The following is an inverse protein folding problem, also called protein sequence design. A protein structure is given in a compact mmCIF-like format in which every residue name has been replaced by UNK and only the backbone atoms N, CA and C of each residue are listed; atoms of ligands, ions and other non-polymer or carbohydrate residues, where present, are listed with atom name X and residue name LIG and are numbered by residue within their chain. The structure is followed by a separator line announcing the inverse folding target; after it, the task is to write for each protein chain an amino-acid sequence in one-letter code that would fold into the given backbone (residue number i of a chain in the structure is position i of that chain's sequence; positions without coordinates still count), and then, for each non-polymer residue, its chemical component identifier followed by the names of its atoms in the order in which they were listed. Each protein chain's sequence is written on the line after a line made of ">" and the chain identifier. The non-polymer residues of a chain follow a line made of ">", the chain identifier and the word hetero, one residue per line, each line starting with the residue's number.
data_IF_932505750038
#
_entry.id   IF_932505750038
#
_cell.length_a   1.000
_cell.length_b   1.000
_cell.length_c   1.000
_cell.angle_alpha   90.00
_cell.angle_beta   90.00
_cell.angle_gamma   90.00
#
_symmetry.space_group_name_H-M   'P 1'
#
loop_
_entity.id
_entity.type
_entity.pdbx_description
1 polymer ?
#
# COMPACT_ATOMS: atom_id res chain seq x y z
N UNK A 1 -57.13 -17.63 7.85
CA UNK A 1 -55.93 -17.31 7.47
C UNK A 1 -56.51 -16.47 6.24
N UNK A 2 -55.83 -14.86 6.33
CA UNK A 2 -56.64 -13.75 5.45
C UNK A 2 -55.28 -13.92 4.06
N UNK A 3 -55.98 -13.67 2.90
CA UNK A 3 -54.81 -13.59 1.91
C UNK A 3 -54.53 -11.76 1.12
N UNK A 4 -53.22 -12.20 1.58
CA UNK A 4 -53.10 -10.74 1.22
C UNK A 4 -51.99 -10.94 -0.44
N UNK A 5 -52.26 -9.12 -0.83
CA UNK A 5 -51.70 -9.26 -2.24
C UNK A 5 -50.05 -9.00 -1.97
N UNK A 6 -49.56 -9.53 -3.33
CA UNK A 6 -48.07 -9.34 -3.18
C UNK A 6 -47.80 -8.05 -4.23
N UNK A 7 -48.22 -7.77 -4.81
CA UNK A 7 -47.95 -6.90 -5.90
C UNK A 7 -46.95 -5.28 -5.86
N UNK A 8 -47.63 -4.91 -4.39
CA UNK A 8 -46.72 -3.99 -4.62
C UNK A 8 -44.96 -4.38 -3.75
N UNK A 9 -44.96 -5.26 -3.03
CA UNK A 9 -43.91 -5.49 -2.89
C UNK A 9 -43.21 -6.11 -3.95
N UNK A 10 -43.57 -6.87 -4.66
CA UNK A 10 -42.79 -7.30 -5.64
C UNK A 10 -42.52 -6.55 -6.63
N UNK A 11 -42.95 -5.53 -7.04
CA UNK A 11 -42.76 -4.24 -7.84
C UNK A 11 -41.45 -3.34 -7.04
N UNK A 12 -41.30 -3.10 -5.82
CA UNK A 12 -40.56 -2.39 -4.71
C UNK A 12 -39.31 -3.26 -5.13
N UNK A 13 -39.40 -4.87 -5.37
CA UNK A 13 -38.01 -6.11 -5.30
C UNK A 13 -37.40 -5.45 -6.65
N UNK A 14 -37.93 -5.95 -7.70
CA UNK A 14 -37.38 -5.40 -9.34
C UNK A 14 -36.89 -4.33 -9.04
N UNK A 15 -37.67 -3.14 -8.53
CA UNK A 15 -36.59 -1.81 -8.68
C UNK A 15 -35.78 -1.74 -8.36
N UNK A 16 -35.94 -2.21 -6.95
CA UNK A 16 -34.58 -2.16 -6.55
C UNK A 16 -32.88 -3.07 -7.19
N UNK A 17 -33.58 -3.85 -7.59
CA UNK A 17 -32.52 -4.81 -8.65
C UNK A 17 -32.18 -4.35 -9.87
N UNK A 18 -33.28 -3.28 -10.58
CA UNK A 18 -32.79 -2.58 -12.02
C UNK A 18 -31.95 -1.55 -11.65
N UNK A 19 -32.20 -0.74 -10.70
CA UNK A 19 -31.70 0.12 -9.95
C UNK A 19 -30.03 -0.19 -9.63
N UNK A 20 -29.41 -1.04 -9.09
CA UNK A 20 -28.30 -1.92 -9.04
C UNK A 20 -27.87 -1.87 -10.43
N UNK A 21 -28.62 -2.44 -11.08
CA UNK A 21 -28.21 -3.10 -12.51
C UNK A 21 -28.14 -2.05 -13.73
N UNK A 22 -28.63 -0.56 -13.28
CA UNK A 22 -28.68 0.27 -14.33
C UNK A 22 -27.49 0.86 -15.04
N UNK A 23 -26.12 0.37 -14.49
CA UNK A 23 -24.92 0.32 -15.40
C UNK A 23 -24.76 -0.69 -16.28
N UNK A 24 -25.27 -1.78 -16.21
CA UNK A 24 -24.75 -3.15 -17.09
C UNK A 24 -25.31 -2.74 -18.24
N UNK A 25 -24.47 -3.38 -19.68
CA UNK A 25 -24.90 -3.38 -20.94
C UNK A 25 -25.86 -4.32 -21.16
N UNK A 26 -26.71 -3.62 -22.21
CA UNK A 26 -27.50 -4.69 -23.08
C UNK A 26 -28.70 -5.15 -21.97
N UNK A 27 -29.53 -6.37 -21.77
CA UNK A 27 -30.17 -7.10 -21.43
C UNK A 27 -29.85 -7.27 -19.52
N UNK A 28 -28.92 -7.08 -19.19
CA UNK A 28 -28.42 -7.05 -17.74
C UNK A 28 -28.60 -5.84 -17.03
N UNK A 29 -29.30 -4.88 -17.87
CA UNK A 29 -29.70 -3.65 -17.27
C UNK A 29 -31.27 -3.32 -17.43
N UNK A 30 -32.06 -4.02 -18.01
CA UNK A 30 -33.44 -3.85 -18.71
C UNK A 30 -34.30 -4.83 -17.86
N UNK A 31 -33.89 -5.77 -18.36
CA UNK A 31 -34.86 -7.32 -17.78
C UNK A 31 -34.32 -8.07 -16.85
N UNK A 32 -35.22 -7.92 -16.05
CA UNK A 32 -35.13 -8.28 -14.33
C UNK A 32 -34.32 -9.94 -13.81
N UNK A 33 -34.46 -10.83 -15.18
CA UNK A 33 -34.29 -11.90 -14.61
C UNK A 33 -32.22 -12.20 -14.84
N UNK A 34 -32.17 -11.17 -16.29
CA UNK A 34 -30.89 -11.02 -16.90
C UNK A 34 -30.51 -10.27 -15.73
N UNK A 35 -30.58 -9.14 -15.09
CA UNK A 35 -30.23 -8.02 -14.35
C UNK A 35 -29.60 -8.82 -12.50
N UNK A 36 -31.01 -9.77 -12.33
CA UNK A 36 -30.50 -10.65 -11.16
C UNK A 36 -29.43 -11.01 -11.04
N UNK A 37 -29.10 -12.34 -12.24
CA UNK A 37 -27.98 -13.19 -12.01
C UNK A 37 -27.20 -12.07 -12.24
N UNK A 38 -27.20 -11.14 -12.84
CA UNK A 38 -25.78 -10.07 -12.90
C UNK A 38 -24.99 -9.64 -11.51
N UNK A 39 -26.47 -9.19 -10.64
CA UNK A 39 -25.89 -9.00 -9.49
C UNK A 39 -25.63 -9.70 -8.70
N UNK A 40 -25.76 -10.79 -9.00
CA UNK A 40 -25.56 -12.00 -7.56
C UNK A 40 -24.41 -12.23 -8.27
N UNK A 41 -23.99 -12.46 -9.83
CA UNK A 41 -22.29 -12.34 -10.56
C UNK A 41 -21.46 -11.19 -9.67
N UNK A 42 -21.74 -10.10 -9.93
CA UNK A 42 -21.23 -8.58 -9.37
C UNK A 42 -20.70 -9.01 -7.83
N UNK A 43 -22.00 -9.49 -7.25
CA UNK A 43 -21.55 -9.20 -5.46
C UNK A 43 -21.02 -10.40 -5.29
N UNK A 44 -20.62 -11.56 -5.65
CA UNK A 44 -19.83 -12.39 -5.66
C UNK A 44 -18.06 -12.18 -6.27
N UNK A 45 -17.88 -11.40 -7.08
CA UNK A 45 -17.16 -11.01 -7.50
C UNK A 45 -16.40 -10.06 -6.40
N UNK A 46 -16.96 -8.78 -6.34
CA UNK A 46 -16.88 -7.66 -5.05
C UNK A 46 -16.24 -8.33 -3.98
N UNK A 47 -16.61 -9.41 -3.87
CA UNK A 47 -16.49 -9.68 -2.20
C UNK A 47 -15.04 -10.29 -2.69
N UNK A 48 -14.52 -11.50 -3.42
CA UNK A 48 -13.35 -11.49 -3.92
C UNK A 48 -12.53 -10.58 -4.00
N UNK A 49 -12.60 -9.63 -4.97
CA UNK A 49 -11.77 -8.64 -5.26
C UNK A 49 -10.86 -7.56 -4.62
N UNK A 50 -12.08 -7.19 -3.11
CA UNK A 50 -11.41 -6.80 -1.77
C UNK A 50 -10.30 -7.95 -0.94
N UNK A 51 -11.07 -8.96 -1.48
CA UNK A 51 -8.73 -9.41 -0.64
C UNK A 51 -8.10 -9.41 -1.70
N UNK A 52 -8.64 -9.55 -2.93
CA UNK A 52 -7.12 -9.06 -4.11
C UNK A 52 -6.66 -8.02 -4.31
N UNK A 53 -7.70 -6.79 -4.10
CA UNK A 53 -7.14 -5.48 -4.03
C UNK A 53 -5.79 -5.50 -3.28
N UNK A 54 -5.55 -5.70 -1.93
CA UNK A 54 -4.38 -6.09 -1.49
C UNK A 54 -3.48 -6.41 -1.58
N UNK A 55 -3.63 -7.23 -2.34
CA UNK A 55 -2.55 -8.57 -3.11
C UNK A 55 -1.94 -7.42 -4.35
N UNK A 56 -2.47 -7.29 -4.69
CA UNK A 56 -2.36 -6.43 -6.49
C UNK A 56 -1.67 -4.90 -5.90
N UNK A 57 -2.35 -3.77 -4.84
CA UNK A 57 -1.62 -2.86 -4.73
C UNK A 57 -0.54 -3.55 -3.77
N UNK A 58 0.21 -4.29 -2.98
CA UNK A 58 1.51 -5.13 -2.59
C UNK A 58 2.14 -5.05 -3.92
N UNK A 59 1.94 -5.77 -5.15
CA UNK A 59 2.49 -6.00 -6.10
C UNK A 59 3.22 -4.96 -6.97
N UNK A 60 2.12 -3.54 -6.85
CA UNK A 60 2.61 -2.79 -7.50
C UNK A 60 3.44 -1.89 -6.27
N UNK A 61 3.52 -1.77 -5.38
CA UNK A 61 4.35 -1.06 -4.45
C UNK A 61 5.89 -2.30 -4.88
N UNK A 62 6.06 -3.21 -4.50
CA UNK A 62 7.00 -3.62 -4.83
C UNK A 62 7.41 -3.77 -6.35
N UNK A 63 6.64 -3.43 -7.33
CA UNK A 63 7.50 -3.74 -8.86
C UNK A 63 7.85 -1.82 -8.88
N UNK A 64 7.04 -0.66 -8.25
CA UNK A 64 7.85 0.68 -8.28
C UNK A 64 8.96 0.48 -6.91
N UNK A 65 9.53 0.49 -6.19
CA UNK A 65 10.20 0.22 -5.31
C UNK A 65 11.53 -0.75 -5.79
N UNK A 66 11.20 -2.00 -6.29
CA UNK A 66 12.27 -2.69 -7.55
C UNK A 66 12.78 -1.97 -8.38
N UNK A 67 12.30 -1.20 -9.23
CA UNK A 67 12.22 -0.15 -10.11
C UNK A 67 13.37 1.10 -9.42
N UNK A 68 13.22 1.67 -8.64
CA UNK A 68 13.84 2.64 -7.64
C UNK A 68 15.03 2.19 -7.01
N UNK A 69 14.76 0.66 -6.63
CA UNK A 69 16.25 -0.34 -6.22
C UNK A 69 17.12 -0.41 -6.99
N UNK A 70 16.75 -0.94 -8.54
CA UNK A 70 17.39 -0.82 -9.28
C UNK A 70 18.48 0.35 -9.72
N UNK A 71 17.93 1.36 -10.06
CA UNK A 71 18.79 2.74 -10.07
C UNK A 71 19.64 3.12 -9.53
N UNK A 72 19.43 2.48 -7.70
CA UNK A 72 20.28 2.58 -7.13
C UNK A 72 21.32 1.86 -6.82
N UNK A 73 21.35 0.72 -7.78
CA UNK A 73 22.51 -0.39 -7.66
C UNK A 73 22.03 -1.92 -6.65
N UNK A 74 21.10 -1.69 -5.90
CA UNK A 74 20.47 -2.61 -5.75
C UNK A 74 19.36 -3.56 -5.77
N UNK A 75 19.06 -4.80 -5.55
CA UNK A 75 17.79 -5.78 -5.96
C UNK A 75 16.93 -5.56 -4.84
N UNK A 76 15.94 -5.53 -4.92
CA UNK A 76 14.76 -5.34 -3.88
C UNK A 76 15.00 -6.63 -2.25
N UNK A 77 15.25 -7.45 -3.13
CA UNK A 77 15.63 -8.38 -2.03
C UNK A 77 16.92 -7.99 -1.13
N UNK A 78 17.80 -7.35 -1.69
CA UNK A 78 18.79 -6.93 -0.31
C UNK A 78 18.55 -5.35 0.16
N UNK A 79 17.51 -5.00 -0.58
CA UNK A 79 16.98 -3.74 0.23
C UNK A 79 16.06 -4.03 1.68
N UNK A 80 15.28 -4.73 1.20
CA UNK A 80 14.46 -5.24 2.86
C UNK A 80 15.41 -6.19 3.48
N UNK A 81 16.41 -6.96 2.94
CA UNK A 81 17.25 -7.61 4.18
C UNK A 81 18.17 -6.50 4.72
N UNK A 82 18.49 -5.52 4.48
CA UNK A 82 19.50 -4.45 4.92
C UNK A 82 17.93 -3.57 5.83
N UNK A 83 17.23 -3.37 4.86
CA UNK A 83 16.27 -2.80 5.97
C UNK A 83 15.73 -3.58 7.57
N UNK A 84 16.03 -4.68 7.32
CA UNK A 84 15.33 -5.76 8.23
C UNK A 84 16.71 -5.70 9.13
N UNK A 85 17.62 -5.80 9.25
CA UNK A 85 19.36 -5.99 9.63
C UNK A 85 19.05 -4.67 10.24
N UNK A 86 18.71 -3.07 9.98
CA UNK A 86 18.80 -1.94 10.70
C UNK A 86 17.03 -1.94 11.29
N UNK A 87 16.79 -2.72 11.53
CA UNK A 87 15.18 -2.75 12.16
C UNK A 87 14.47 -1.87 12.12
N UNK A 88 14.62 -1.54 10.75
CA UNK A 88 13.47 -0.19 10.05
C UNK A 88 12.09 -0.68 9.57
N UNK A 89 11.57 -1.18 10.04
CA UNK A 89 9.93 -1.40 9.68
C UNK A 89 9.51 -0.63 9.01
N UNK A 90 9.86 -0.64 7.60
CA UNK A 90 9.04 0.30 7.06
C UNK A 90 8.12 -0.51 6.13
N UNK A 91 6.56 0.46 6.29
CA UNK A 91 5.47 -0.41 5.19
C UNK A 91 5.77 -0.23 3.61
N UNK A 92 5.88 -1.11 2.90
CA UNK A 92 6.15 -1.24 1.15
C UNK A 92 5.22 -0.07 0.79
N UNK A 93 3.87 0.45 1.16
CA UNK A 93 3.54 1.30 0.40
C UNK A 93 3.82 2.92 0.96
N UNK A 94 4.55 3.45 2.24
CA UNK A 94 5.34 4.72 2.39
C UNK A 94 6.05 4.47 1.62
N UNK A 95 7.52 3.08 1.30
CA UNK A 95 8.58 3.20 0.08
C UNK A 95 7.80 3.17 -1.03
N UNK A 96 6.85 2.85 -1.41
CA UNK A 96 6.47 3.00 -2.93
C UNK A 96 6.07 4.55 -3.16
N UNK A 97 5.31 5.35 -1.86
CA UNK A 97 5.08 6.77 -2.22
C UNK A 97 6.73 7.56 -2.33
N UNK A 98 7.39 7.51 -1.62
CA UNK A 98 8.42 8.19 -1.47
C UNK A 98 9.66 7.80 -2.76
N UNK A 99 9.39 6.92 -2.91
CA UNK A 99 10.08 6.26 -4.19
C UNK A 99 9.97 6.98 -5.65
N UNK A 100 8.29 7.15 -5.87
CA UNK A 100 8.05 7.63 -7.47
C UNK A 100 8.08 9.14 -7.37
N UNK A 101 7.68 9.96 -6.38
CA UNK A 101 7.65 11.26 -6.78
C UNK A 101 9.47 12.21 -6.37
N UNK A 102 9.88 11.22 -5.87
CA UNK A 102 11.38 11.95 -4.93
C UNK A 102 12.32 10.61 -4.99
N UNK A 103 13.08 10.73 -5.97
CA UNK A 103 13.96 9.86 -5.90
C UNK A 103 15.21 10.17 -5.65
N UNK A 104 15.69 11.25 -4.82
CA UNK A 104 16.58 11.85 -4.48
C UNK A 104 16.54 11.14 -3.00
N UNK A 105 15.21 11.67 -2.28
CA UNK A 105 15.14 10.65 -0.84
C UNK A 105 15.15 9.39 -0.66
N UNK A 106 14.52 8.60 -1.67
CA UNK A 106 14.74 7.26 -1.97
C UNK A 106 16.24 6.87 -1.87
N UNK A 107 17.45 7.49 -2.50
CA UNK A 107 18.46 7.08 -2.75
C UNK A 107 19.21 7.32 -1.47
N UNK A 108 18.82 8.54 -0.58
CA UNK A 108 19.40 8.47 0.45
C UNK A 108 19.67 7.53 1.89
N UNK A 109 17.97 7.09 1.59
CA UNK A 109 17.27 6.26 2.41
C UNK A 109 18.32 5.09 1.86
N UNK A 110 18.17 4.40 0.77
CA UNK A 110 19.09 3.32 0.74
C UNK A 110 20.99 3.55 1.05
N UNK A 111 21.02 4.41 0.97
CA UNK A 111 22.51 4.46 1.15
C UNK A 111 22.89 4.74 2.72
N UNK A 112 21.46 5.40 3.42
CA UNK A 112 21.48 5.12 5.16
C UNK A 112 21.47 3.71 5.66
N UNK A 113 20.64 2.76 4.92
CA UNK A 113 20.36 1.74 4.76
C UNK A 113 21.67 0.49 4.28
N UNK A 114 22.37 0.96 3.56
CA UNK A 114 23.75 -0.19 3.15
C UNK A 114 24.91 0.13 4.02
N UNK A 115 24.99 1.48 4.50
CA UNK A 115 26.56 2.11 5.58
C UNK A 115 26.24 1.29 6.28
N UNK A 116 25.30 0.52 7.09
CA UNK A 116 25.26 0.17 8.38
C UNK A 116 25.64 -1.63 8.85
N UNK A 117 26.17 -2.09 7.81
CA UNK A 117 26.46 -3.23 7.66
C UNK A 117 27.81 -3.69 8.26
N UNK A 118 28.06 -2.76 9.58
CA UNK A 118 29.33 -3.50 10.85
C UNK A 118 28.76 -3.45 12.38
N UNK A 119 28.88 -4.80 12.50
CA UNK A 119 28.45 -4.64 13.60
C UNK A 119 28.00 -5.76 14.60
N UNK A 120 27.86 -7.30 13.55
CA UNK A 120 27.72 -8.60 13.80
C UNK A 120 28.74 -9.12 13.77
N UNK A 121 29.51 -9.29 14.48
CA UNK A 121 31.48 -9.76 14.41
C UNK A 121 30.96 -11.11 13.89
N UNK A 122 32.67 -11.33 13.18
CA UNK A 122 33.58 -12.32 13.45
C UNK A 122 35.17 -11.35 12.82
N UNK A 123 35.85 -10.73 13.82
CA UNK A 123 37.12 -10.34 14.28
C UNK A 123 37.06 -8.67 13.81
N UNK A 124 37.49 -8.01 15.18
CA UNK A 124 38.19 -6.72 15.49
C UNK A 124 39.79 -6.62 14.67
N UNK A 125 40.17 -5.19 14.29
CA UNK A 125 39.75 -4.31 15.18
C UNK A 125 39.63 -2.92 14.63
N UNK A 126 39.55 -1.82 15.20
CA UNK A 126 39.80 0.00 15.38
C UNK A 126 39.94 0.31 14.06
N UNK A 127 39.00 1.09 13.47
CA UNK A 127 39.41 2.84 13.11
C UNK A 127 38.79 3.62 13.70
N UNK A 128 38.99 4.98 15.12
CA UNK A 128 38.37 5.88 15.47
C UNK A 128 37.96 6.90 14.00
N UNK A 129 37.01 6.85 14.04
CA UNK A 129 36.50 8.17 13.13
C UNK A 129 35.77 8.92 14.26
N UNK A 130 35.45 10.03 13.84
CA UNK A 130 35.32 11.15 15.10
C UNK A 130 33.52 11.61 15.13
N UNK A 131 33.28 11.66 16.64
CA UNK A 131 32.12 11.96 17.41
C UNK A 131 31.62 13.51 16.41
N UNK A 132 31.68 13.88 15.47
CA UNK A 132 31.25 15.26 14.24
C UNK A 132 29.94 15.32 13.59
N UNK A 133 29.48 13.72 12.94
CA UNK A 133 28.37 13.67 12.37
C UNK A 133 27.29 13.67 13.19
N UNK A 134 27.10 13.00 14.27
CA UNK A 134 26.20 13.02 15.37
C UNK A 134 25.00 13.76 15.79
N UNK A 135 25.38 15.35 16.05
CA UNK A 135 24.97 16.40 16.64
C UNK A 135 23.56 16.94 15.35
N UNK A 136 23.95 16.73 14.56
CA UNK A 136 23.90 17.26 13.34
C UNK A 136 21.69 16.87 13.15
N UNK A 137 22.34 15.30 13.31
CA UNK A 137 20.66 14.51 12.97
C UNK A 137 19.75 14.62 14.03
N UNK A 138 20.42 15.24 15.39
CA UNK A 138 19.67 15.17 16.32
C UNK A 138 18.91 17.20 16.21
N UNK A 139 19.69 17.61 16.32
CA UNK A 139 19.31 19.13 16.29
C UNK A 139 17.68 19.43 15.16
N UNK A 140 17.79 18.27 14.02
CA UNK A 140 17.00 18.74 13.07
C UNK A 140 15.12 18.06 13.71
N UNK A 141 15.26 17.44 14.51
CA UNK A 141 14.29 16.62 15.14
C UNK A 141 13.22 17.14 16.62
N UNK A 142 14.29 18.14 16.68
CA UNK A 142 13.16 19.17 17.94
C UNK A 142 13.20 20.59 17.91
N UNK A 143 12.11 20.99 16.76
CA UNK A 143 11.77 22.32 17.18
C UNK A 143 12.18 22.82 18.07
N UNK A 144 13.03 24.04 18.91
CA UNK A 144 13.31 24.53 20.16
C UNK A 144 12.26 25.33 20.72
N UNK A 145 10.95 24.56 21.46
CA UNK A 145 9.94 25.48 21.63
C UNK A 145 10.50 25.81 22.97
N UNK A 146 11.38 27.16 22.89
CA UNK A 146 11.47 27.92 24.39
C UNK A 146 12.50 29.22 23.76
N UNK A 147 12.25 30.54 24.12
CA UNK A 147 13.31 31.66 24.89
C UNK A 147 12.52 32.57 22.81
N UNK A 148 11.06 33.27 22.80
CA UNK A 148 11.07 34.58 22.67
C UNK A 148 10.61 34.50 24.55
N UNK A 149 11.04 35.98 24.67
CA UNK A 149 10.70 36.67 25.83
C UNK A 149 9.13 36.68 26.50
#
# INVERSE_FOLDING_TARGET
>A
MTRVKRGSVARRHRKNILEFAAGFRGAHSRLFRAANQQEQKALASAYADRSNRKREMRRLWIARINAAARENGITYGGMIHNLSENRVYSNCKTLAQIATPDAYCFSRIVQAVTKRGTLIGFYKPLRMISLGEAKDILEWFIPNQKKRV
#
